data_IF_739857426359
#
_entry.id   IF_739857426359
#
_cell.length_a   1.000
_cell.length_b   1.000
_cell.length_c   1.000
_cell.angle_alpha   90.00
_cell.angle_beta   90.00
_cell.angle_gamma   90.00
#
_symmetry.space_group_name_H-M   'P 1'
#
loop_
_entity.id
_entity.type
_entity.pdbx_description
1 polymer ?
2 polymer ?
3 water ?
#
loop_
_entity_poly.entity_id
_entity_poly.type
_entity_poly.pdbx_seq_one_letter_code
_entity_poly.pdbx_strand_id
2 'polyribonucleotide' 'UUUGCGAAUUCGCUU' ?
#
# COMPACT_ATOMS: atom_id res chain seq x y z
N UNK A 2 -34.64 1.04 -8.30
CA UNK A 2 -33.39 0.38 -7.95
C UNK A 2 -33.32 -1.02 -8.58
N UNK A 3 -32.09 -1.50 -8.80
CA UNK A 3 -31.87 -2.85 -9.36
C UNK A 3 -31.11 -3.72 -8.35
N UNK A 4 -31.38 -5.04 -8.34
CA UNK A 4 -30.69 -5.93 -7.40
C UNK A 4 -29.19 -6.06 -7.66
N UNK A 5 -28.41 -6.30 -6.60
CA UNK A 5 -26.95 -6.26 -6.70
C UNK A 5 -26.33 -7.64 -6.66
N UNK A 6 -25.11 -7.73 -7.19
CA UNK A 6 -24.28 -8.91 -7.01
C UNK A 6 -22.96 -8.54 -6.31
N UNK A 7 -22.57 -9.32 -5.29
CA UNK A 7 -21.32 -9.07 -4.58
C UNK A 7 -20.37 -10.26 -4.64
N UNK A 8 -19.21 -10.04 -5.23
CA UNK A 8 -18.20 -11.09 -5.35
C UNK A 8 -17.00 -10.77 -4.50
N UNK A 9 -16.43 -11.81 -3.87
CA UNK A 9 -15.14 -11.70 -3.20
C UNK A 9 -14.01 -12.03 -4.18
N UNK A 10 -13.04 -11.14 -4.30
CA UNK A 10 -11.77 -11.49 -4.94
C UNK A 10 -10.89 -12.23 -3.94
N UNK A 11 -11.04 -13.55 -3.88
CA UNK A 11 -10.30 -14.37 -2.93
C UNK A 11 -8.86 -14.61 -3.37
N UNK A 12 -7.92 -14.34 -2.47
CA UNK A 12 -6.49 -14.37 -2.78
C UNK A 12 -5.73 -15.30 -1.84
N UNK A 13 -5.02 -16.28 -2.40
CA UNK A 13 -4.16 -17.14 -1.58
C UNK A 13 -2.78 -17.35 -2.21
N UNK A 14 -1.73 -17.22 -1.41
CA UNK A 14 -0.37 -17.45 -1.86
C UNK A 14 -0.10 -18.94 -1.89
N UNK A 15 -0.36 -19.56 -3.04
CA UNK A 15 -0.21 -21.01 -3.18
C UNK A 15 1.23 -21.48 -3.41
N UNK A 16 2.08 -20.59 -3.92
CA UNK A 16 3.50 -20.90 -4.09
C UNK A 16 4.35 -19.69 -3.72
N UNK A 17 4.89 -19.67 -2.50
CA UNK A 17 5.68 -18.49 -2.10
C UNK A 17 6.97 -18.42 -2.90
N UNK A 18 7.49 -17.21 -3.03
CA UNK A 18 8.74 -16.96 -3.75
C UNK A 18 9.86 -17.81 -3.15
N UNK A 19 10.46 -18.68 -3.97
CA UNK A 19 11.60 -19.50 -3.54
C UNK A 19 12.80 -18.63 -3.20
N UNK A 20 13.73 -19.12 -2.39
CA UNK A 20 14.89 -18.32 -2.00
C UNK A 20 15.69 -17.82 -3.18
N UNK A 21 15.79 -18.66 -4.21
CA UNK A 21 16.58 -18.37 -5.39
C UNK A 21 15.97 -17.27 -6.25
N UNK A 22 14.68 -17.03 -6.09
CA UNK A 22 14.02 -15.97 -6.83
C UNK A 22 13.87 -14.68 -6.03
N UNK A 23 14.14 -14.73 -4.72
CA UNK A 23 13.95 -13.53 -3.91
C UNK A 23 15.13 -12.58 -3.94
N UNK A 24 15.33 -11.97 -5.11
CA UNK A 24 16.51 -11.15 -5.36
C UNK A 24 16.65 -9.95 -4.45
N UNK A 25 15.53 -9.32 -4.12
CA UNK A 25 15.57 -8.14 -3.27
C UNK A 25 15.42 -8.49 -1.80
N UNK A 26 15.58 -9.79 -1.53
CA UNK A 26 15.47 -10.35 -0.18
C UNK A 26 14.34 -9.75 0.65
N UNK A 27 13.12 -9.87 0.15
CA UNK A 27 11.94 -9.40 0.90
C UNK A 27 11.39 -10.43 1.87
N UNK A 28 10.57 -9.94 2.80
CA UNK A 28 9.69 -10.77 3.59
C UNK A 28 8.54 -11.17 2.67
N UNK A 29 7.97 -12.34 2.88
CA UNK A 29 6.79 -12.72 2.09
C UNK A 29 5.48 -12.41 2.83
N UNK A 30 4.53 -11.80 2.12
CA UNK A 30 3.24 -11.35 2.67
C UNK A 30 2.02 -12.06 2.08
N UNK A 31 1.67 -13.24 2.61
CA UNK A 31 0.49 -13.96 2.12
C UNK A 31 -0.81 -13.19 2.35
N UNK A 32 -1.59 -12.96 1.27
CA UNK A 32 -2.81 -12.11 1.35
C UNK A 32 -3.83 -12.66 2.36
N UNK A 33 -3.86 -13.98 2.48
CA UNK A 33 -4.78 -14.69 3.36
C UNK A 33 -4.54 -14.37 4.83
N UNK A 34 -3.43 -13.72 5.13
CA UNK A 34 -3.09 -13.46 6.54
C UNK A 34 -3.85 -12.26 7.11
N UNK A 35 -4.39 -11.41 6.24
CA UNK A 35 -5.26 -10.33 6.70
C UNK A 35 -6.67 -10.47 6.16
N UNK A 36 -7.65 -10.18 7.00
CA UNK A 36 -9.04 -10.38 6.64
C UNK A 36 -9.51 -9.37 5.61
N UNK A 37 -9.08 -8.13 5.71
CA UNK A 37 -9.58 -7.13 4.77
C UNK A 37 -9.05 -7.37 3.36
N UNK A 38 -9.97 -7.51 2.41
CA UNK A 38 -9.62 -7.78 1.02
C UNK A 38 -10.49 -6.99 0.06
N UNK A 39 -10.46 -7.33 -1.22
CA UNK A 39 -11.28 -6.63 -2.20
C UNK A 39 -12.43 -7.48 -2.72
N UNK A 40 -13.30 -6.84 -3.49
CA UNK A 40 -14.49 -7.47 -4.01
C UNK A 40 -15.05 -6.67 -5.15
N UNK A 41 -16.07 -7.22 -5.81
CA UNK A 41 -16.65 -6.59 -6.97
C UNK A 41 -18.15 -6.53 -6.83
N UNK A 42 -18.70 -5.34 -7.07
CA UNK A 42 -20.13 -5.10 -6.98
C UNK A 42 -20.63 -4.87 -8.39
N UNK A 43 -21.55 -5.71 -8.85
CA UNK A 43 -22.00 -5.67 -10.24
C UNK A 43 -23.53 -5.59 -10.37
N UNK A 44 -24.03 -5.10 -11.50
CA UNK A 44 -25.46 -5.11 -11.77
C UNK A 44 -25.89 -6.46 -12.30
N UNK A 45 -25.05 -7.07 -13.14
CA UNK A 45 -25.30 -8.40 -13.68
C UNK A 45 -24.26 -9.42 -13.18
N UNK A 46 -24.66 -10.70 -13.08
CA UNK A 46 -23.75 -11.77 -12.62
C UNK A 46 -22.47 -11.87 -13.45
N UNK A 47 -21.41 -12.36 -12.82
CA UNK A 47 -20.14 -12.62 -13.48
C UNK A 47 -20.08 -14.10 -13.83
N UNK A 48 -19.75 -14.40 -15.09
CA UNK A 48 -19.65 -15.80 -15.54
C UNK A 48 -18.53 -16.54 -14.80
N UNK A 49 -18.83 -17.76 -14.37
CA UNK A 49 -17.89 -18.51 -13.54
C UNK A 49 -16.56 -18.84 -14.26
N UNK A 50 -15.54 -18.06 -13.94
CA UNK A 50 -14.20 -18.17 -14.49
C UNK A 50 -13.34 -19.03 -13.58
N UNK A 51 -12.51 -19.93 -14.13
CA UNK A 51 -11.67 -20.77 -13.27
C UNK A 51 -10.62 -19.97 -12.51
N UNK A 52 -10.05 -20.58 -11.47
CA UNK A 52 -8.95 -19.98 -10.72
C UNK A 52 -7.78 -19.67 -11.66
N UNK A 53 -7.11 -18.55 -11.40
CA UNK A 53 -5.93 -18.15 -12.19
C UNK A 53 -4.88 -17.49 -11.31
N UNK A 54 -3.59 -17.64 -11.66
CA UNK A 54 -2.48 -17.04 -10.88
C UNK A 54 -2.20 -15.57 -11.22
N UNK A 55 -1.93 -14.74 -10.22
CA UNK A 55 -1.20 -13.51 -10.45
C UNK A 55 0.16 -13.67 -9.79
N UNK A 56 1.17 -13.07 -10.39
CA UNK A 56 2.53 -13.24 -9.88
C UNK A 56 3.03 -11.97 -9.14
N UNK A 57 2.98 -12.03 -7.82
CA UNK A 57 3.25 -10.87 -6.98
C UNK A 57 4.66 -10.93 -6.42
N UNK A 58 4.99 -9.96 -5.58
CA UNK A 58 6.28 -9.95 -4.91
C UNK A 58 6.49 -11.16 -4.00
N UNK A 59 5.43 -11.67 -3.40
CA UNK A 59 5.59 -12.72 -2.39
C UNK A 59 5.55 -14.12 -2.99
N UNK A 60 5.28 -14.17 -4.29
CA UNK A 60 5.17 -15.45 -4.98
C UNK A 60 3.91 -15.54 -5.81
N UNK A 61 3.43 -16.77 -5.99
CA UNK A 61 2.28 -17.03 -6.84
C UNK A 61 1.00 -16.99 -6.01
N UNK A 62 0.10 -16.06 -6.35
CA UNK A 62 -1.19 -15.95 -5.66
C UNK A 62 -2.34 -16.50 -6.52
N UNK A 63 -3.03 -17.52 -6.02
CA UNK A 63 -4.22 -18.01 -6.72
C UNK A 63 -5.38 -17.03 -6.57
N UNK A 64 -5.93 -16.61 -7.69
CA UNK A 64 -7.10 -15.73 -7.68
C UNK A 64 -8.40 -16.53 -7.94
N UNK A 65 -9.33 -16.45 -7.00
CA UNK A 65 -10.64 -17.06 -7.21
C UNK A 65 -11.66 -15.95 -7.10
N UNK A 66 -12.84 -16.17 -7.66
CA UNK A 66 -13.88 -15.15 -7.57
C UNK A 66 -15.21 -15.81 -7.23
N UNK A 67 -15.56 -15.83 -5.95
CA UNK A 67 -16.77 -16.49 -5.47
C UNK A 67 -17.88 -15.50 -5.21
N UNK A 68 -19.12 -15.97 -5.34
CA UNK A 68 -20.29 -15.18 -5.03
C UNK A 68 -20.44 -15.02 -3.53
N UNK A 69 -20.65 -13.80 -3.07
CA UNK A 69 -20.88 -13.52 -1.64
C UNK A 69 -22.35 -13.30 -1.33
N UNK A 70 -23.00 -12.48 -2.14
CA UNK A 70 -24.42 -12.18 -1.97
C UNK A 70 -25.07 -11.78 -3.31
N UNK A 71 -26.39 -11.94 -3.42
CA UNK A 71 -27.10 -11.43 -4.58
C UNK A 71 -28.55 -11.12 -4.28
N UNK A 72 -29.15 -10.27 -5.10
CA UNK A 72 -30.55 -9.94 -4.99
C UNK A 72 -30.88 -8.82 -4.03
N UNK A 73 -29.85 -8.18 -3.49
CA UNK A 73 -30.07 -7.12 -2.52
C UNK A 73 -29.99 -5.73 -3.15
N UNK A 74 -30.38 -4.74 -2.36
CA UNK A 74 -30.41 -3.36 -2.85
C UNK A 74 -29.35 -2.60 -2.09
N UNK A 75 -28.96 -1.47 -2.66
CA UNK A 75 -28.15 -0.51 -1.92
C UNK A 75 -28.72 0.89 -2.14
N UNK A 76 -28.65 1.72 -1.11
CA UNK A 76 -29.10 3.10 -1.21
C UNK A 76 -28.19 3.87 -2.16
N UNK A 77 -28.73 4.95 -2.71
CA UNK A 77 -27.97 5.88 -3.52
C UNK A 77 -26.70 6.37 -2.80
N UNK A 78 -26.81 6.72 -1.52
CA UNK A 78 -25.66 7.23 -0.78
C UNK A 78 -24.57 6.18 -0.64
N UNK A 79 -24.95 4.91 -0.51
CA UNK A 79 -23.98 3.83 -0.34
C UNK A 79 -23.19 3.52 -1.61
N UNK A 80 -23.89 3.55 -2.75
CA UNK A 80 -23.28 3.33 -4.06
C UNK A 80 -22.35 4.49 -4.43
N UNK A 81 -22.82 5.73 -4.23
CA UNK A 81 -21.98 6.92 -4.41
C UNK A 81 -20.68 6.84 -3.59
N UNK A 82 -20.76 6.23 -2.42
CA UNK A 82 -19.58 6.03 -1.59
C UNK A 82 -18.70 4.95 -2.21
N UNK A 83 -19.31 3.82 -2.54
CA UNK A 83 -18.60 2.71 -3.15
C UNK A 83 -17.89 3.13 -4.45
N UNK A 84 -18.58 3.95 -5.24
CA UNK A 84 -18.07 4.44 -6.52
C UNK A 84 -16.85 5.36 -6.37
N UNK A 85 -16.97 6.34 -5.46
CA UNK A 85 -15.87 7.25 -5.22
C UNK A 85 -14.65 6.47 -4.78
N UNK A 86 -14.87 5.43 -3.99
CA UNK A 86 -13.76 4.58 -3.54
C UNK A 86 -13.20 3.73 -4.65
N UNK A 87 -14.09 3.24 -5.50
CA UNK A 87 -13.65 2.62 -6.73
C UNK A 87 -12.67 3.57 -7.43
N UNK A 88 -13.07 4.81 -7.71
CA UNK A 88 -12.21 5.76 -8.42
C UNK A 88 -10.93 6.14 -7.67
N UNK A 89 -10.97 6.14 -6.35
CA UNK A 89 -9.80 6.48 -5.55
C UNK A 89 -8.73 5.43 -5.73
N UNK A 90 -9.12 4.16 -5.59
CA UNK A 90 -8.20 3.04 -5.80
C UNK A 90 -7.36 3.16 -7.07
N UNK A 91 -8.03 3.38 -8.19
CA UNK A 91 -7.34 3.37 -9.47
C UNK A 91 -6.62 4.68 -9.80
N UNK A 92 -7.11 5.80 -9.28
CA UNK A 92 -6.49 7.08 -9.58
C UNK A 92 -5.47 7.56 -8.54
N UNK A 93 -5.62 7.19 -7.29
CA UNK A 93 -4.71 7.73 -6.27
C UNK A 93 -3.77 6.70 -5.67
N UNK A 94 -4.25 5.49 -5.53
CA UNK A 94 -3.45 4.40 -5.01
C UNK A 94 -2.58 3.84 -6.13
N UNK A 95 -3.21 3.46 -7.23
CA UNK A 95 -2.51 2.83 -8.34
C UNK A 95 -2.08 3.87 -9.38
N UNK A 96 -2.67 5.07 -9.31
CA UNK A 96 -2.35 6.18 -10.21
C UNK A 96 -2.42 5.79 -11.69
N UNK A 97 -3.64 5.55 -12.18
CA UNK A 97 -3.85 5.07 -13.55
C UNK A 97 -4.66 6.07 -14.39
N UNK A 98 -5.05 5.64 -15.59
CA UNK A 98 -5.84 6.47 -16.50
C UNK A 98 -6.98 5.66 -17.15
N UNK A 112 -15.47 -4.59 -14.29
CA UNK A 112 -16.75 -4.82 -13.62
C UNK A 112 -17.11 -3.64 -12.72
N UNK A 113 -18.40 -3.36 -12.65
CA UNK A 113 -18.94 -2.08 -12.21
C UNK A 113 -18.25 -1.38 -11.02
N UNK A 114 -18.10 -2.07 -9.89
CA UNK A 114 -17.42 -1.46 -8.74
C UNK A 114 -16.54 -2.39 -7.91
N UNK A 115 -15.29 -1.99 -7.76
CA UNK A 115 -14.36 -2.63 -6.84
C UNK A 115 -14.47 -1.92 -5.50
N UNK A 116 -14.46 -2.70 -4.43
CA UNK A 116 -14.69 -2.15 -3.11
C UNK A 116 -14.05 -3.06 -2.05
N UNK A 117 -13.74 -2.49 -0.86
CA UNK A 117 -13.12 -3.24 0.24
C UNK A 117 -14.12 -4.07 1.05
N UNK A 118 -13.73 -5.30 1.37
CA UNK A 118 -14.53 -6.16 2.22
C UNK A 118 -13.74 -6.43 3.47
N UNK A 119 -14.45 -6.67 4.56
CA UNK A 119 -13.83 -7.04 5.80
C UNK A 119 -14.83 -7.83 6.61
N UNK A 120 -14.36 -8.62 7.57
CA UNK A 120 -15.28 -9.36 8.44
C UNK A 120 -15.80 -8.48 9.57
N UNK A 121 -16.93 -8.92 10.15
CA UNK A 121 -17.38 -8.52 11.48
C UNK A 121 -17.40 -9.84 12.24
N UNK A 126 -18.10 -12.52 9.43
CA UNK A 126 -18.12 -13.07 8.05
C UNK A 126 -17.87 -11.90 7.09
N UNK A 127 -17.53 -12.18 5.83
CA UNK A 127 -17.04 -11.13 4.94
C UNK A 127 -18.16 -10.26 4.35
N UNK A 128 -18.06 -8.95 4.56
CA UNK A 128 -19.06 -7.98 4.10
C UNK A 128 -18.43 -6.65 3.70
N UNK A 129 -19.19 -5.80 3.00
CA UNK A 129 -18.75 -4.47 2.58
C UNK A 129 -18.24 -3.62 3.75
N UNK A 130 -16.99 -3.18 3.66
CA UNK A 130 -16.38 -2.48 4.78
C UNK A 130 -16.62 -0.96 4.69
N UNK A 131 -17.84 -0.55 5.05
CA UNK A 131 -18.31 0.82 4.85
C UNK A 131 -17.55 1.79 5.74
N UNK A 132 -17.27 1.34 6.95
CA UNK A 132 -16.57 2.16 7.93
C UNK A 132 -15.16 2.45 7.44
N UNK A 133 -14.54 1.45 6.82
CA UNK A 133 -13.20 1.66 6.25
C UNK A 133 -13.21 2.76 5.21
N UNK A 134 -14.23 2.75 4.36
CA UNK A 134 -14.35 3.77 3.34
C UNK A 134 -14.53 5.16 3.93
N UNK A 135 -15.35 5.26 4.97
CA UNK A 135 -15.61 6.56 5.58
C UNK A 135 -14.35 7.11 6.23
N UNK A 136 -13.58 6.21 6.85
CA UNK A 136 -12.27 6.58 7.41
C UNK A 136 -11.34 7.19 6.37
N UNK A 137 -11.37 6.64 5.16
CA UNK A 137 -10.51 7.12 4.10
C UNK A 137 -10.90 8.53 3.67
N UNK A 138 -12.21 8.77 3.52
CA UNK A 138 -12.72 10.12 3.26
C UNK A 138 -12.27 11.11 4.35
N UNK A 139 -12.35 10.70 5.60
CA UNK A 139 -12.01 11.55 6.73
C UNK A 139 -10.53 11.90 6.75
N UNK A 140 -9.68 10.93 6.41
CA UNK A 140 -8.24 11.08 6.52
C UNK A 140 -7.68 12.29 5.76
N UNK A 141 -6.59 12.84 6.29
CA UNK A 141 -5.89 13.96 5.66
C UNK A 141 -4.67 13.52 4.82
N UNK A 142 -4.25 12.26 4.98
CA UNK A 142 -3.18 11.69 4.15
C UNK A 142 -3.74 10.83 3.00
N UNK A 143 -4.99 11.10 2.62
CA UNK A 143 -5.65 10.37 1.54
C UNK A 143 -5.11 10.73 0.16
N UNK A 144 -4.68 11.97 -0.02
CA UNK A 144 -4.26 12.46 -1.33
C UNK A 144 -2.77 12.85 -1.41
N UNK A 145 -2.30 13.58 -0.41
CA UNK A 145 -0.92 14.03 -0.38
C UNK A 145 -0.28 14.07 1.00
N UNK A 146 0.32 15.20 1.32
CA UNK A 146 1.07 15.37 2.58
C UNK A 146 0.33 16.27 3.57
N UNK A 147 -0.04 15.71 4.75
CA UNK A 147 -0.78 16.41 5.80
C UNK A 147 0.08 17.39 6.60
N UNK A 148 -0.56 18.43 7.13
CA UNK A 148 0.14 19.40 7.97
C UNK A 148 0.09 18.96 9.44
N UNK A 149 1.24 18.47 9.94
CA UNK A 149 1.35 18.01 11.32
C UNK A 149 2.45 18.78 12.08
N UNK A 150 2.07 19.41 13.20
CA UNK A 150 2.94 20.34 13.92
C UNK A 150 3.44 19.83 15.28
N UNK A 151 4.74 19.56 15.36
CA UNK A 151 5.37 19.07 16.58
C UNK A 151 6.21 20.17 17.21
N UNK A 152 6.20 20.25 18.55
CA UNK A 152 7.05 21.18 19.29
C UNK A 152 7.69 20.44 20.46
N UNK A 153 8.49 21.15 21.26
CA UNK A 153 9.13 20.53 22.43
C UNK A 153 8.05 20.05 23.40
N UNK A 154 6.96 20.79 23.47
CA UNK A 154 5.85 20.48 24.37
C UNK A 154 4.78 19.58 23.73
N UNK A 155 4.72 19.58 22.39
CA UNK A 155 3.88 18.60 21.68
C UNK A 155 4.72 17.76 20.72
N UNK A 156 5.66 16.98 21.28
CA UNK A 156 6.61 16.26 20.42
C UNK A 156 5.96 15.08 19.73
N UNK A 157 6.58 14.65 18.63
CA UNK A 157 6.09 13.50 17.90
C UNK A 157 6.12 12.29 18.83
N UNK A 158 5.06 11.52 18.83
CA UNK A 158 5.01 10.31 19.64
C UNK A 158 5.01 9.07 18.76
N UNK A 159 5.92 8.13 19.04
CA UNK A 159 6.03 6.92 18.23
C UNK A 159 5.25 5.72 18.78
N UNK A 160 4.26 5.27 18.02
CA UNK A 160 3.55 4.04 18.37
C UNK A 160 3.93 2.92 17.38
N UNK A 161 4.72 1.96 17.88
CA UNK A 161 5.18 0.82 17.09
C UNK A 161 4.09 0.19 16.23
N UNK A 162 2.90 0.01 16.81
CA UNK A 162 1.85 -0.67 16.08
C UNK A 162 1.29 0.12 14.90
N UNK A 163 1.41 1.45 14.94
CA UNK A 163 1.02 2.27 13.80
C UNK A 163 1.91 2.13 12.58
N UNK A 164 2.97 1.32 12.70
CA UNK A 164 3.97 1.19 11.65
C UNK A 164 4.15 -0.29 11.30
N UNK A 165 3.41 -1.15 12.00
CA UNK A 165 3.37 -2.60 11.77
C UNK A 165 2.85 -3.03 10.37
N UNK A 166 1.90 -2.27 9.83
CA UNK A 166 1.33 -2.53 8.51
C UNK A 166 1.12 -1.21 7.76
N UNK A 167 2.15 -0.38 7.66
CA UNK A 167 1.91 0.94 7.07
C UNK A 167 2.53 1.23 5.70
N UNK A 168 1.94 2.22 5.04
CA UNK A 168 2.51 2.83 3.86
C UNK A 168 2.74 4.25 4.31
N UNK A 169 3.98 4.70 4.21
CA UNK A 169 4.32 6.03 4.66
C UNK A 169 4.78 6.87 3.51
N UNK A 170 4.63 8.18 3.68
CA UNK A 170 5.05 9.12 2.66
C UNK A 170 5.87 10.24 3.30
N UNK A 171 7.02 10.56 2.70
CA UNK A 171 7.85 11.68 3.12
C UNK A 171 7.08 12.99 3.04
N UNK A 172 7.07 13.74 4.13
CA UNK A 172 6.36 15.00 4.22
C UNK A 172 7.19 16.12 3.62
N UNK A 173 8.49 15.87 3.50
CA UNK A 173 9.49 16.93 3.32
C UNK A 173 10.01 17.06 1.88
N UNK A 174 9.44 16.28 0.97
CA UNK A 174 9.83 16.33 -0.44
C UNK A 174 8.73 15.81 -1.35
N UNK A 175 8.90 16.08 -2.64
CA UNK A 175 8.02 15.53 -3.68
C UNK A 175 6.55 15.91 -3.49
N UNK A 176 6.31 17.17 -3.14
CA UNK A 176 4.96 17.66 -2.87
C UNK A 176 4.06 17.55 -4.09
N UNK A 177 4.61 17.85 -5.27
CA UNK A 177 3.91 17.68 -6.54
C UNK A 177 3.23 16.32 -6.64
N UNK A 178 4.00 15.26 -6.42
CA UNK A 178 3.47 13.89 -6.44
C UNK A 178 4.26 13.02 -5.47
N UNK A 179 3.73 12.86 -4.25
CA UNK A 179 4.49 12.21 -3.18
C UNK A 179 4.79 10.72 -3.35
N UNK A 180 6.00 10.33 -3.00
CA UNK A 180 6.41 8.93 -2.90
C UNK A 180 5.74 8.23 -1.72
N UNK A 181 5.41 6.97 -1.92
CA UNK A 181 4.73 6.15 -0.93
C UNK A 181 5.61 4.94 -0.75
N UNK A 182 5.88 4.56 0.48
CA UNK A 182 6.73 3.39 0.71
C UNK A 182 6.04 2.46 1.66
N UNK A 183 6.20 1.17 1.43
CA UNK A 183 5.90 0.17 2.44
C UNK A 183 6.93 0.32 3.54
N UNK A 184 6.48 0.22 4.78
CA UNK A 184 7.40 0.09 5.90
C UNK A 184 7.87 -1.38 5.94
N UNK A 185 9.14 -1.62 5.63
CA UNK A 185 9.67 -2.97 5.53
C UNK A 185 10.36 -3.49 6.80
N UNK A 186 10.79 -2.57 7.67
CA UNK A 186 11.44 -2.94 8.92
C UNK A 186 11.48 -1.75 9.89
N UNK A 187 11.21 -2.01 11.16
CA UNK A 187 11.41 -1.01 12.21
C UNK A 187 12.76 -1.28 12.87
N UNK A 188 13.70 -0.37 12.68
CA UNK A 188 15.02 -0.54 13.29
C UNK A 188 15.06 0.07 14.69
N UNK A 189 14.70 -0.73 15.69
CA UNK A 189 14.63 -0.28 17.08
C UNK A 189 16.01 -0.03 17.70
N UNK A 190 17.06 -0.32 16.95
CA UNK A 190 18.42 -0.07 17.42
C UNK A 190 18.98 1.24 16.89
N UNK A 191 18.22 1.90 16.03
CA UNK A 191 18.64 3.15 15.44
C UNK A 191 17.80 4.29 15.99
N UNK A 192 18.30 5.51 15.84
CA UNK A 192 17.60 6.71 16.28
C UNK A 192 18.10 7.81 15.37
N UNK A 193 17.40 8.94 15.29
CA UNK A 193 17.88 10.05 14.46
C UNK A 193 19.29 10.52 14.82
N UNK A 194 19.87 10.00 15.89
CA UNK A 194 21.24 10.33 16.28
C UNK A 194 22.24 9.22 15.95
N UNK A 195 21.74 8.12 15.38
CA UNK A 195 22.61 7.05 14.88
C UNK A 195 23.50 7.61 13.79
N UNK A 196 24.63 6.94 13.52
CA UNK A 196 25.54 7.42 12.51
C UNK A 196 24.90 7.38 11.14
N UNK A 197 25.25 8.36 10.32
CA UNK A 197 24.71 8.46 8.97
C UNK A 197 25.53 7.62 8.00
N UNK A 198 24.84 6.84 7.13
CA UNK A 198 25.49 6.00 6.10
C UNK A 198 26.46 6.80 5.22
N UNK A 199 26.04 7.97 4.76
CA UNK A 199 26.95 8.90 4.08
C UNK A 199 27.87 9.62 5.07
N UNK A 200 29.14 9.80 4.68
CA UNK A 200 30.19 10.38 5.53
C UNK A 200 30.07 11.90 5.75
N UNK A 201 29.50 12.60 4.77
CA UNK A 201 29.34 14.06 4.85
C UNK A 201 28.43 14.51 6.01
N UNK A 202 27.78 13.55 6.65
CA UNK A 202 26.98 13.85 7.83
C UNK A 202 27.27 12.83 8.91
N UNK A 203 27.19 13.26 10.17
CA UNK A 203 27.43 12.38 11.30
C UNK A 203 26.17 11.62 11.66
N UNK A 204 25.04 12.33 11.75
CA UNK A 204 23.78 11.70 12.16
C UNK A 204 22.65 11.91 11.15
N UNK A 205 21.55 11.18 11.33
CA UNK A 205 20.34 11.45 10.57
C UNK A 205 19.80 12.83 10.93
N UNK A 206 19.78 13.14 12.23
CA UNK A 206 19.27 14.42 12.70
C UNK A 206 19.94 15.56 11.94
N UNK A 207 21.27 15.51 11.88
CA UNK A 207 22.04 16.53 11.17
C UNK A 207 21.70 16.57 9.69
N UNK A 208 21.63 15.40 9.05
CA UNK A 208 21.34 15.32 7.62
C UNK A 208 20.07 16.09 7.27
N UNK A 209 18.98 15.80 7.99
CA UNK A 209 17.70 16.44 7.70
C UNK A 209 17.69 17.89 8.15
N UNK A 210 18.52 18.22 9.13
CA UNK A 210 18.65 19.61 9.53
C UNK A 210 19.51 20.36 8.53
N UNK A 211 20.69 19.81 8.23
CA UNK A 211 21.60 20.44 7.27
C UNK A 211 20.97 20.58 5.87
N UNK A 212 20.38 19.50 5.36
CA UNK A 212 19.85 19.48 4.00
C UNK A 212 18.43 20.05 3.85
N UNK A 213 17.54 19.71 4.78
CA UNK A 213 16.13 20.06 4.66
C UNK A 213 15.67 21.08 5.70
N UNK A 214 16.56 21.45 6.61
CA UNK A 214 16.22 22.41 7.66
C UNK A 214 15.10 21.86 8.57
N UNK A 215 15.18 20.57 8.87
CA UNK A 215 14.16 19.90 9.69
C UNK A 215 14.64 19.61 11.12
N UNK A 216 13.85 20.03 12.09
CA UNK A 216 14.16 19.76 13.49
C UNK A 216 13.33 18.57 13.93
N UNK A 217 13.89 17.74 14.81
CA UNK A 217 13.13 16.62 15.35
C UNK A 217 12.78 16.86 16.82
N UNK A 218 11.53 16.60 17.19
CA UNK A 218 11.11 16.76 18.59
C UNK A 218 11.33 15.48 19.38
N UNK A 219 11.42 14.37 18.66
CA UNK A 219 11.67 13.07 19.28
C UNK A 219 13.03 12.57 18.80
N UNK A 220 13.89 12.16 19.72
CA UNK A 220 15.19 11.61 19.36
C UNK A 220 15.38 10.18 19.83
N UNK A 221 14.29 9.52 20.17
CA UNK A 221 14.34 8.15 20.66
C UNK A 221 13.72 7.23 19.65
N UNK A 222 12.98 7.84 18.72
CA UNK A 222 12.23 7.09 17.73
C UNK A 222 13.16 6.19 16.96
N UNK A 223 12.70 4.96 16.71
CA UNK A 223 13.46 4.06 15.85
C UNK A 223 13.33 4.56 14.42
N UNK A 224 14.18 4.08 13.51
CA UNK A 224 14.08 4.52 12.12
C UNK A 224 13.39 3.45 11.27
N UNK A 225 13.04 3.80 10.04
CA UNK A 225 12.27 2.90 9.19
C UNK A 225 12.99 2.47 7.91
N UNK A 226 13.10 1.16 7.72
CA UNK A 226 13.55 0.58 6.44
C UNK A 226 12.33 0.48 5.52
N UNK A 227 12.54 0.75 4.23
CA UNK A 227 11.43 0.96 3.32
C UNK A 227 11.53 0.22 1.98
N UNK A 228 10.38 0.04 1.34
CA UNK A 228 10.30 -0.59 0.04
C UNK A 228 9.29 0.21 -0.81
N UNK A 229 9.60 0.46 -2.09
CA UNK A 229 8.74 1.25 -2.98
C UNK A 229 7.44 0.50 -3.27
N UNK A 230 6.36 1.21 -3.55
CA UNK A 230 5.04 0.59 -3.65
C UNK A 230 4.58 0.29 -5.10
N UNK A 231 5.20 0.96 -6.07
CA UNK A 231 4.82 0.81 -7.47
C UNK A 231 5.16 -0.58 -8.08
N UNK A 232 4.40 -0.98 -9.09
CA UNK A 232 4.69 -2.20 -9.86
C UNK A 232 4.03 -2.17 -11.25
N UNK A 233 4.44 -3.10 -12.10
CA UNK A 233 3.84 -3.21 -13.42
C UNK A 233 2.36 -3.57 -13.35
N UNK A 234 1.61 -3.00 -14.29
CA UNK A 234 0.19 -3.28 -14.48
C UNK A 234 -0.12 -4.76 -14.58
N UNK A 235 0.52 -5.45 -15.52
CA UNK A 235 0.19 -6.85 -15.80
C UNK A 235 1.05 -7.83 -15.01
N UNK A 236 0.41 -8.64 -14.18
CA UNK A 236 1.13 -9.57 -13.31
C UNK A 236 0.77 -11.01 -13.64
N UNK A 237 0.10 -11.23 -14.78
CA UNK A 237 -0.40 -12.55 -15.17
C UNK A 237 0.72 -13.52 -15.55
N UNK A 238 1.88 -12.97 -15.88
CA UNK A 238 3.07 -13.79 -16.14
C UNK A 238 4.15 -13.47 -15.10
N UNK A 239 5.01 -14.47 -14.80
CA UNK A 239 6.06 -14.27 -13.78
C UNK A 239 7.13 -13.25 -14.20
N UNK A 240 7.86 -12.69 -13.24
CA UNK A 240 8.97 -11.78 -13.58
C UNK A 240 10.08 -12.45 -14.41
N UNK A 241 10.49 -13.65 -14.04
CA UNK A 241 11.56 -14.36 -14.75
C UNK A 241 11.31 -14.51 -16.26
N UNK A 252 19.45 0.67 -21.56
CA UNK A 252 20.62 0.04 -20.96
C UNK A 252 21.67 1.03 -20.40
N UNK A 253 21.67 2.29 -20.86
CA UNK A 253 22.44 3.33 -20.17
C UNK A 253 21.50 4.11 -19.25
N UNK A 254 20.24 4.17 -19.67
CA UNK A 254 19.18 4.76 -18.87
C UNK A 254 18.59 3.66 -18.00
N UNK A 255 18.64 2.44 -18.51
CA UNK A 255 18.12 1.29 -17.77
C UNK A 255 19.06 0.97 -16.59
N UNK A 256 20.35 1.16 -16.83
CA UNK A 256 21.38 0.95 -15.81
C UNK A 256 21.25 1.98 -14.69
N UNK A 257 21.27 3.27 -15.06
CA UNK A 257 21.13 4.35 -14.10
C UNK A 257 19.88 4.22 -13.21
N UNK A 258 18.82 3.64 -13.77
CA UNK A 258 17.59 3.41 -13.01
C UNK A 258 17.76 2.29 -11.97
N UNK A 259 18.50 1.25 -12.34
CA UNK A 259 18.74 0.11 -11.43
C UNK A 259 19.47 0.53 -10.16
N UNK A 260 20.46 1.40 -10.31
CA UNK A 260 21.19 1.99 -9.18
C UNK A 260 20.31 2.92 -8.36
N UNK A 261 19.53 3.75 -9.03
CA UNK A 261 18.64 4.70 -8.37
C UNK A 261 17.59 3.98 -7.55
N UNK A 262 17.08 2.88 -8.10
CA UNK A 262 16.04 2.11 -7.43
C UNK A 262 16.60 1.31 -6.28
N UNK A 263 17.91 1.09 -6.32
CA UNK A 263 18.59 0.35 -5.27
C UNK A 263 18.85 1.28 -4.09
N UNK A 264 19.38 2.47 -4.38
CA UNK A 264 19.56 3.53 -3.39
C UNK A 264 18.22 3.90 -2.72
N UNK A 265 17.16 3.90 -3.53
CA UNK A 265 15.82 4.21 -3.05
C UNK A 265 15.32 3.20 -2.02
N UNK A 266 15.59 1.93 -2.27
CA UNK A 266 15.19 0.86 -1.35
C UNK A 266 16.05 0.71 -0.09
N UNK A 267 17.27 1.24 -0.12
CA UNK A 267 18.13 1.22 1.05
C UNK A 267 17.98 2.46 1.95
N UNK A 268 17.04 3.32 1.57
CA UNK A 268 16.73 4.53 2.33
C UNK A 268 16.20 4.14 3.70
N UNK A 269 16.63 4.90 4.71
CA UNK A 269 16.16 4.71 6.08
C UNK A 269 15.43 5.99 6.49
N UNK A 270 14.16 5.87 6.85
CA UNK A 270 13.36 7.06 7.10
C UNK A 270 13.07 7.31 8.58
N UNK A 271 12.87 8.58 8.90
CA UNK A 271 12.49 9.02 10.23
C UNK A 271 10.96 9.12 10.28
N UNK A 272 10.32 8.35 11.16
CA UNK A 272 8.87 8.33 11.29
C UNK A 272 8.27 9.73 11.45
N UNK A 273 8.86 10.53 12.34
CA UNK A 273 8.44 11.91 12.56
C UNK A 273 8.35 12.72 11.26
N UNK A 274 9.12 12.32 10.26
CA UNK A 274 9.16 13.03 8.99
C UNK A 274 8.20 12.44 7.93
N UNK A 275 7.45 11.42 8.32
CA UNK A 275 6.52 10.78 7.40
C UNK A 275 5.09 10.77 7.90
N UNK A 276 4.18 11.04 6.97
CA UNK A 276 2.77 10.80 7.16
C UNK A 276 2.44 9.34 6.87
N UNK A 277 1.56 8.77 7.68
CA UNK A 277 1.09 7.43 7.43
C UNK A 277 -0.14 7.50 6.52
N UNK A 278 -0.10 6.76 5.42
CA UNK A 278 -1.22 6.70 4.47
C UNK A 278 -2.35 5.89 5.10
N UNK A 279 -3.60 6.35 4.91
CA UNK A 279 -4.79 5.67 5.44
C UNK A 279 -5.03 4.27 4.87
N UNK A 280 -4.52 3.98 3.66
CA UNK A 280 -4.64 2.61 3.17
C UNK A 280 -3.53 1.79 3.79
N UNK A 281 -3.89 0.74 4.56
CA UNK A 281 -2.86 -0.13 5.12
C UNK A 281 -2.04 -0.80 4.05
N UNK A 282 -0.84 -1.22 4.46
CA UNK A 282 0.10 -1.86 3.57
C UNK A 282 -0.39 -3.21 3.02
N UNK A 283 -1.05 -4.00 3.85
CA UNK A 283 -1.47 -5.35 3.44
C UNK A 283 -2.57 -5.27 2.41
N UNK A 284 -3.38 -4.22 2.48
CA UNK A 284 -4.39 -4.00 1.47
C UNK A 284 -3.77 -3.42 0.19
N UNK A 285 -2.79 -2.54 0.37
CA UNK A 285 -2.10 -1.91 -0.76
C UNK A 285 -1.46 -2.97 -1.67
N UNK A 286 -0.88 -3.99 -1.05
CA UNK A 286 -0.35 -5.14 -1.76
C UNK A 286 -1.39 -5.84 -2.67
N UNK A 287 -2.60 -5.98 -2.16
CA UNK A 287 -3.69 -6.62 -2.87
C UNK A 287 -4.22 -5.71 -4.00
N UNK A 288 -4.24 -4.40 -3.76
CA UNK A 288 -4.72 -3.45 -4.75
C UNK A 288 -3.93 -3.44 -6.06
N UNK A 289 -2.65 -3.80 -5.98
CA UNK A 289 -1.81 -3.75 -7.18
C UNK A 289 -2.02 -4.99 -8.07
N UNK A 290 -2.77 -5.94 -7.54
CA UNK A 290 -3.21 -7.11 -8.28
C UNK A 290 -4.49 -6.83 -9.08
N UNK A 291 -5.20 -5.76 -8.77
CA UNK A 291 -6.53 -5.52 -9.33
C UNK A 291 -6.54 -5.37 -10.85
N UNK A 292 -5.65 -4.53 -11.40
CA UNK A 292 -5.75 -4.39 -12.86
C UNK A 292 -5.56 -5.72 -13.61
N UNK A 293 -4.63 -6.55 -13.15
CA UNK A 293 -4.43 -7.91 -13.64
C UNK A 293 -5.73 -8.73 -13.66
N UNK A 294 -6.42 -8.71 -12.53
CA UNK A 294 -7.64 -9.49 -12.33
C UNK A 294 -8.78 -8.95 -13.20
N UNK A 295 -9.04 -7.64 -13.13
CA UNK A 295 -10.02 -7.01 -14.02
C UNK A 295 -9.76 -7.30 -15.50
N UNK A 296 -8.49 -7.27 -15.89
CA UNK A 296 -8.11 -7.58 -17.28
C UNK A 296 -8.40 -9.04 -17.64
N UNK A 297 -8.10 -9.97 -16.74
CA UNK A 297 -8.40 -11.37 -16.95
C UNK A 297 -9.92 -11.60 -17.10
N UNK A 298 -10.69 -11.03 -16.18
CA UNK A 298 -12.16 -11.06 -16.23
C UNK A 298 -12.80 -10.46 -17.49
N UNK A 299 -12.10 -9.56 -18.17
CA UNK A 299 -12.65 -8.98 -19.40
C UNK A 299 -12.12 -9.64 -20.69
N UNK A 300 -10.80 -9.90 -20.74
CA UNK A 300 -10.16 -10.43 -21.95
C UNK A 300 -9.30 -11.67 -21.68
#
# INVERSE_FOLDING_TARGET
SDQPCYLYVIGMVLTTPLPDELNFRRRKLYPPEDTTRCFGILTAKPIPQIPHFPVYTRSGEVTISIELAASGFMLSLQMLELITRLHQYIFSHILRLEKPALEFKPTDADSAYCVLPLNVVNDSSTLDIDFKFMEDIEKSEARIGIPSTKYTKETPFVFKLEDYQDAVIIPRYRNFDQPHRFYVADVYTDLTPLSKFPSPEYETFAEYYKTKYNLDLTNLNQPLLDVDHTSSRLNLLTPRHLNQKGKALPLSSAEKRKAKWESLQNKQILVPELCAIHPIPASLWRKAVCLPSILYRLHCLL
#
